data_IF_761219342168
#
_entry.id   IF_761219342168
#
_cell.length_a   1.000
_cell.length_b   1.000
_cell.length_c   1.000
_cell.angle_alpha   90.00
_cell.angle_beta   90.00
_cell.angle_gamma   90.00
#
_symmetry.space_group_name_H-M   'P 1'
#
loop_
_entity.id
_entity.type
_entity.pdbx_description
1 polymer ?
#
# COMPACT_ATOMS: atom_id res chain seq x y z
N UNK A 1 18.12 -13.84 21.18
CA UNK A 1 19.10 -12.31 21.49
C UNK A 1 17.67 -12.00 22.11
N UNK A 2 18.21 -11.22 23.29
CA UNK A 2 17.23 -10.58 24.45
C UNK A 2 16.89 -9.20 23.87
N UNK A 3 15.97 -8.82 24.21
CA UNK A 3 14.85 -7.22 23.63
C UNK A 3 15.92 -6.17 24.07
N UNK A 4 16.79 -6.40 24.77
CA UNK A 4 17.96 -5.18 25.00
C UNK A 4 19.22 -5.32 23.75
N UNK A 5 19.57 -6.51 23.76
CA UNK A 5 20.43 -6.92 22.44
C UNK A 5 19.58 -6.11 21.01
N UNK A 6 18.26 -6.98 20.82
CA UNK A 6 17.34 -6.60 19.47
C UNK A 6 17.71 -4.88 19.29
N UNK A 7 17.03 -4.08 20.56
CA UNK A 7 17.16 -2.77 20.27
C UNK A 7 18.71 -2.18 19.70
N UNK A 8 19.92 -2.65 20.46
CA UNK A 8 21.16 -2.47 19.79
C UNK A 8 21.23 -2.73 18.36
N UNK A 9 20.97 -4.16 18.16
CA UNK A 9 20.96 -4.83 16.98
C UNK A 9 20.32 -3.60 15.98
N UNK A 10 19.17 -3.47 16.36
CA UNK A 10 18.35 -2.63 15.21
C UNK A 10 19.11 -1.69 15.16
N UNK A 11 19.76 -0.58 15.73
CA UNK A 11 20.71 0.81 16.13
C UNK A 11 21.42 0.41 14.93
N UNK A 12 22.49 -0.88 14.87
CA UNK A 12 23.25 -0.42 14.62
C UNK A 12 23.17 -1.20 13.22
N UNK A 13 22.40 -2.09 12.89
CA UNK A 13 22.08 -3.05 11.37
C UNK A 13 20.93 -2.30 10.51
N UNK A 14 20.28 -2.43 11.23
CA UNK A 14 18.88 -1.25 10.64
C UNK A 14 18.87 -0.02 10.92
N UNK A 15 19.64 0.96 10.59
CA UNK A 15 19.88 2.54 11.06
C UNK A 15 18.59 3.60 10.79
N UNK A 16 17.63 3.14 9.79
CA UNK A 16 16.20 3.72 9.25
C UNK A 16 15.58 3.24 9.66
N UNK A 17 15.43 2.47 10.67
CA UNK A 17 14.05 1.79 11.68
C UNK A 17 13.69 3.83 12.09
N UNK A 18 12.48 3.83 11.86
CA UNK A 18 11.74 4.97 12.87
C UNK A 18 10.70 4.12 14.03
N UNK A 19 10.09 3.35 13.90
CA UNK A 19 8.99 2.54 14.68
C UNK A 19 9.25 1.23 14.01
N UNK A 20 8.44 -0.22 15.23
CA UNK A 20 8.18 -1.06 15.24
C UNK A 20 6.98 -1.21 15.83
N UNK A 21 6.13 -2.03 15.58
CA UNK A 21 4.84 -2.55 16.08
C UNK A 21 4.70 -4.24 16.10
N UNK A 22 4.74 -4.68 17.00
CA UNK A 22 3.97 -6.26 16.52
C UNK A 22 2.93 -6.63 17.64
N UNK A 23 2.01 -6.80 17.24
CA UNK A 23 0.68 -7.48 17.47
C UNK A 23 0.73 -8.58 17.74
N UNK A 24 0.13 -9.82 18.82
CA UNK A 24 -0.40 -11.49 18.54
C UNK A 24 -1.56 -11.50 18.94
N UNK A 25 -2.50 -12.16 18.72
CA UNK A 25 -3.64 -11.87 19.06
C UNK A 25 -4.71 -11.42 19.09
N UNK A 26 -4.27 -9.41 18.49
CA UNK A 26 -4.92 -8.82 18.80
C UNK A 26 -4.25 -7.73 19.82
N UNK A 27 -3.54 -8.58 20.21
CA UNK A 27 -3.13 -7.73 21.61
C UNK A 27 -1.22 -7.47 21.35
N UNK A 28 -1.18 -6.01 21.93
CA UNK A 28 0.20 -5.95 21.61
C UNK A 28 1.43 -6.51 22.24
N UNK A 29 2.50 -7.28 21.96
CA UNK A 29 3.22 -7.70 21.99
C UNK A 29 4.66 -7.13 21.91
N UNK A 30 4.57 -6.04 21.23
CA UNK A 30 6.54 -5.22 21.43
C UNK A 30 5.82 -3.87 20.49
N UNK A 31 6.48 -3.05 21.06
CA UNK A 31 6.69 -1.52 20.72
C UNK A 31 7.93 -0.96 20.63
N UNK A 32 8.66 -0.24 20.21
CA UNK A 32 9.51 0.35 19.74
C UNK A 32 10.11 1.76 19.11
N UNK A 33 10.87 2.37 19.22
CA UNK A 33 10.82 3.81 18.46
C UNK A 33 12.74 3.88 18.40
N UNK A 34 13.21 4.59 17.40
CA UNK A 34 14.53 4.68 16.86
C UNK A 34 14.41 6.20 16.24
N UNK A 35 15.56 6.88 16.44
CA UNK A 35 15.94 8.08 15.54
C UNK A 35 15.20 9.63 16.11
N UNK A 36 14.52 9.53 17.35
CA UNK A 36 14.09 10.51 17.83
C UNK A 36 12.09 10.35 17.18
N UNK A 37 11.54 9.31 16.80
CA UNK A 37 10.39 9.06 16.54
C UNK A 37 9.67 8.90 17.68
N UNK A 38 8.39 9.31 17.56
CA UNK A 38 7.07 8.94 18.89
C UNK A 38 6.29 7.84 18.56
N UNK A 39 5.47 7.08 18.68
CA UNK A 39 4.78 6.10 18.38
C UNK A 39 3.83 6.75 18.19
N UNK A 40 3.35 7.87 17.95
CA UNK A 40 2.57 8.45 17.46
C UNK A 40 3.02 9.14 15.69
N UNK A 41 4.12 9.27 15.59
CA UNK A 41 4.51 10.00 14.53
C UNK A 41 4.40 9.35 13.15
N UNK A 42 4.00 10.09 11.92
CA UNK A 42 3.84 9.15 10.63
C UNK A 42 5.37 9.24 10.15
N UNK A 43 5.64 8.28 9.14
CA UNK A 43 6.36 8.05 7.94
C UNK A 43 5.93 7.87 6.79
N UNK A 44 6.39 8.28 5.65
CA UNK A 44 6.03 8.00 4.04
C UNK A 44 6.19 6.47 4.51
N UNK A 45 5.36 5.76 4.13
CA UNK A 45 5.35 4.21 3.97
C UNK A 45 5.74 4.07 2.78
N UNK A 46 6.04 4.64 1.63
CA UNK A 46 6.50 4.52 0.23
C UNK A 46 5.10 3.65 -0.28
N UNK A 47 5.48 2.31 -1.24
CA UNK A 47 5.06 1.62 -1.62
C UNK A 47 3.79 0.86 -0.70
N UNK A 48 3.75 0.40 0.18
CA UNK A 48 3.18 0.00 0.95
C UNK A 48 1.52 0.62 1.46
N UNK A 49 1.75 1.58 0.66
CA UNK A 49 0.12 2.76 0.42
C UNK A 49 -0.73 2.00 -0.59
N UNK A 50 0.50 1.00 -1.50
CA UNK A 50 -0.81 0.27 -2.57
C UNK A 50 -1.98 -0.39 -2.07
N UNK A 51 -1.08 -1.33 -0.88
CA UNK A 51 -1.76 -2.79 -0.41
C UNK A 51 -3.19 -1.31 0.59
N UNK A 52 -2.43 -0.50 1.19
CA UNK A 52 -4.24 0.53 1.52
C UNK A 52 -5.17 0.75 0.47
N UNK A 53 -4.55 0.97 -0.81
CA UNK A 53 -5.68 1.39 -1.54
C UNK A 53 -6.40 -0.11 -2.39
N UNK A 54 -5.66 -1.23 -2.17
CA UNK A 54 -6.64 -2.61 -2.46
C UNK A 54 -7.79 -2.92 -1.27
N UNK A 55 -7.74 -2.07 -0.18
CA UNK A 55 -8.17 -2.04 0.98
C UNK A 55 -9.45 -1.06 0.54
N UNK A 56 -9.43 -0.06 0.19
CA UNK A 56 -10.49 1.11 -0.50
C UNK A 56 -10.98 0.67 -1.49
N UNK A 57 -10.65 0.03 -2.11
CA UNK A 57 -11.20 -0.88 -3.33
C UNK A 57 -12.61 -1.59 -3.23
N UNK A 58 -11.71 -2.89 -1.77
CA UNK A 58 -12.62 -3.26 -1.84
C UNK A 58 -14.10 -3.17 -0.91
N UNK A 59 -13.42 -1.95 0.03
CA UNK A 59 -15.10 -1.53 0.40
C UNK A 59 -15.52 -0.61 -0.24
N UNK A 60 -15.52 0.00 -1.46
CA UNK A 60 -16.31 0.57 -2.57
C UNK A 60 -16.72 0.14 -3.66
N UNK A 61 -16.15 -1.27 -3.37
CA UNK A 61 -16.67 -3.12 -4.13
C UNK A 61 -17.94 -3.63 -3.16
N UNK A 62 -17.59 -3.86 -1.81
CA UNK A 62 -18.62 -4.30 -0.56
C UNK A 62 -20.09 -3.08 -0.75
N UNK A 63 -19.59 -1.71 -0.65
CA UNK A 63 -20.85 -0.75 -1.06
C UNK A 63 -21.42 -1.16 -2.06
N UNK A 64 -21.58 -1.83 -2.87
CA UNK A 64 -22.41 -2.09 -4.19
C UNK A 64 -22.66 -1.03 -5.23
N UNK A 65 -23.09 0.30 -4.56
CA UNK A 65 -23.52 1.31 -5.39
C UNK A 65 -22.03 2.21 -6.41
N UNK A 66 -21.20 1.77 -5.58
CA UNK A 66 -20.22 2.41 -6.17
C UNK A 66 -18.83 2.05 -6.96
N UNK A 67 -18.10 0.63 -6.78
CA UNK A 67 -17.65 0.05 -7.74
C UNK A 67 -18.57 -1.55 -8.00
N UNK A 68 -18.90 -1.77 -9.40
CA UNK A 68 -19.76 -2.85 -9.41
C UNK A 68 -18.84 -4.19 -9.53
N UNK A 69 -18.03 -4.63 -9.59
CA UNK A 69 -16.55 -5.52 -9.66
C UNK A 69 -14.92 -5.37 -9.76
N UNK A 70 -14.11 -5.92 -9.59
CA UNK A 70 -12.67 -6.02 -10.27
C UNK A 70 -12.88 -6.07 -12.08
N UNK A 71 -13.63 -6.66 -12.97
CA UNK A 71 -14.07 -7.26 -13.53
C UNK A 71 -14.26 -6.07 -14.90
N UNK A 72 -14.85 -4.82 -14.03
CA UNK A 72 -15.45 -3.36 -14.73
C UNK A 72 -14.57 -3.00 -15.45
N UNK A 73 -14.59 -2.40 -16.38
CA UNK A 73 -13.63 -1.79 -17.41
C UNK A 73 -13.06 -0.42 -16.80
N UNK A 74 -11.81 -0.22 -17.09
CA UNK A 74 -11.33 1.17 -16.31
C UNK A 74 -12.12 2.11 -16.97
N UNK A 75 -12.35 2.37 -18.22
CA UNK A 75 -12.54 3.38 -19.11
C UNK A 75 -14.32 3.86 -18.75
N UNK A 76 -15.13 2.85 -17.81
CA UNK A 76 -16.55 2.92 -17.60
C UNK A 76 -16.95 4.13 -16.31
N UNK A 77 -15.56 4.42 -15.77
CA UNK A 77 -15.60 5.24 -14.75
C UNK A 77 -14.78 6.51 -15.49
N UNK A 78 -14.69 6.62 -16.80
CA UNK A 78 -14.41 7.96 -17.26
C UNK A 78 -14.80 8.10 -18.21
N UNK A 79 -16.12 8.53 -18.55
CA UNK A 79 -17.16 8.51 -19.62
C UNK A 79 -16.13 9.84 -20.77
N UNK A 80 -15.78 10.93 -19.80
CA UNK A 80 -15.19 12.09 -21.23
C UNK A 80 -13.56 11.78 -21.74
N UNK A 81 -13.76 11.00 -20.79
CA UNK A 81 -11.86 10.29 -21.49
C UNK A 81 -11.93 10.04 -22.91
N UNK A 82 -11.40 10.26 -23.69
CA UNK A 82 -11.28 10.05 -24.99
C UNK A 82 -10.29 9.62 -25.18
N UNK A 83 -9.43 7.90 -25.97
CA UNK A 83 -8.40 7.60 -26.32
C UNK A 83 -8.00 7.66 -27.38
N UNK A 84 -6.61 7.93 -28.00
CA UNK A 84 -6.51 8.57 -29.18
C UNK A 84 -6.01 7.60 -30.41
N UNK A 85 -6.72 8.38 -31.09
CA UNK A 85 -6.86 7.75 -32.74
C UNK A 85 -5.69 6.12 -32.76
N UNK A 86 -6.63 5.06 -33.02
CA UNK A 86 -5.83 3.89 -32.95
C UNK A 86 -5.42 3.15 -31.64
N UNK A 87 -5.98 3.43 -30.59
CA UNK A 87 -5.94 2.62 -29.32
C UNK A 87 -7.19 2.22 -28.93
N UNK A 88 -6.82 0.63 -29.10
CA UNK A 88 -7.79 -0.37 -28.79
C UNK A 88 -7.90 -1.03 -27.14
N UNK A 89 -6.65 -1.43 -27.01
CA UNK A 89 -6.24 -2.23 -25.22
C UNK A 89 -7.01 -1.02 -24.40
N UNK A 90 -6.87 -0.14 -24.45
CA UNK A 90 -7.54 0.26 -23.17
C UNK A 90 -8.89 -0.16 -22.93
N UNK A 91 -9.81 0.04 -24.06
CA UNK A 91 -10.90 -0.57 -23.73
C UNK A 91 -11.22 -2.04 -23.07
N UNK A 92 -10.00 -2.80 -23.02
CA UNK A 92 -10.36 -3.98 -22.26
C UNK A 92 -9.85 -3.98 -21.02
N UNK A 93 -9.05 -3.03 -20.60
CA UNK A 93 -8.34 -3.08 -19.15
C UNK A 93 -9.60 -2.94 -18.39
N UNK A 94 -9.43 -3.65 -17.18
CA UNK A 94 -10.19 -3.77 -16.11
C UNK A 94 -9.33 -3.03 -14.95
N UNK A 95 -10.29 -3.14 -13.64
CA UNK A 95 -9.51 -3.08 -12.72
C UNK A 95 -8.88 -3.73 -12.05
N UNK A 96 -8.93 -5.37 -12.39
CA UNK A 96 -7.90 -6.43 -12.14
C UNK A 96 -6.80 -6.26 -12.70
N UNK A 97 -6.70 -5.55 -13.80
CA UNK A 97 -5.27 -5.38 -14.15
C UNK A 97 -4.55 -4.49 -13.64
N UNK A 98 -5.32 -3.41 -13.14
CA UNK A 98 -4.40 -2.47 -12.53
C UNK A 98 -4.19 -2.92 -11.05
N UNK A 99 -5.34 -3.96 -10.13
CA UNK A 99 -4.69 -4.20 -9.42
C UNK A 99 -3.68 -5.63 -8.91
N UNK A 100 -3.37 -6.44 -9.89
CA UNK A 100 -2.78 -7.81 -9.95
C UNK A 100 -1.35 -6.80 -10.56
N UNK A 101 -1.14 -5.66 -11.23
CA UNK A 101 -0.22 -4.86 -11.57
C UNK A 101 0.23 -5.50 -13.71
N UNK A 102 -0.67 -6.22 -14.00
CA UNK A 102 -1.09 -6.54 -15.03
C UNK A 102 -1.31 -5.54 -16.51
N UNK A 103 -1.85 -4.30 -16.01
CA UNK A 103 -2.00 -3.39 -16.89
C UNK A 103 -0.84 -3.14 -17.72
N UNK A 104 -1.35 -2.81 -19.41
CA UNK A 104 -0.60 -3.07 -20.05
C UNK A 104 -0.50 -1.41 -20.62
N UNK A 105 0.51 -1.08 -20.13
CA UNK A 105 1.48 0.34 -20.51
C UNK A 105 1.85 0.77 -21.89
N UNK A 106 2.31 1.87 -22.36
CA UNK A 106 3.04 2.65 -23.14
C UNK A 106 3.81 2.84 -22.90
N UNK A 107 5.18 2.48 -23.45
CA UNK A 107 6.28 2.78 -22.95
C UNK A 107 7.10 1.77 -22.11
N UNK A 108 8.07 2.05 -21.47
CA UNK A 108 8.95 1.47 -20.67
C UNK A 108 9.44 2.25 -19.41
N UNK A 109 8.87 1.58 -18.17
CA UNK A 109 8.96 2.05 -16.77
C UNK A 109 8.12 2.98 -16.77
N UNK A 110 8.43 3.80 -15.33
CA UNK A 110 6.73 4.34 -14.81
C UNK A 110 6.94 6.06 -15.41
N UNK A 111 6.07 7.04 -15.77
CA UNK A 111 6.49 8.03 -16.14
C UNK A 111 6.43 9.11 -15.37
N UNK A 112 6.88 8.84 -14.50
CA UNK A 112 7.08 10.03 -13.36
C UNK A 112 6.77 11.41 -13.66
N UNK A 113 7.89 11.76 -14.03
CA UNK A 113 7.80 13.49 -14.29
C UNK A 113 7.00 14.00 -15.45
N UNK A 114 6.24 13.13 -16.51
CA UNK A 114 4.86 13.20 -17.56
C UNK A 114 4.01 12.96 -16.33
N UNK A 115 3.24 12.55 -15.69
CA UNK A 115 2.06 12.27 -14.14
C UNK A 115 2.33 13.16 -13.51
N UNK A 116 3.55 13.45 -12.79
CA UNK A 116 3.49 14.50 -11.69
C UNK A 116 3.62 15.72 -12.04
N UNK A 117 3.75 16.67 -13.11
CA UNK A 117 3.71 17.70 -13.64
C UNK A 117 2.65 18.14 -14.18
N UNK A 118 1.81 17.02 -14.44
CA UNK A 118 0.56 17.44 -15.25
C UNK A 118 -0.42 17.72 -13.70
N UNK A 119 -1.37 18.65 -14.39
CA UNK A 119 -2.42 19.26 -13.74
C UNK A 119 -3.81 18.27 -13.09
N UNK A 120 -3.50 16.88 -13.86
CA UNK A 120 -4.09 16.00 -14.00
C UNK A 120 -3.51 14.92 -13.94
N UNK A 121 -3.23 14.00 -12.56
CA UNK A 121 -2.36 12.96 -12.87
C UNK A 121 -3.24 11.58 -13.13
N UNK A 122 -4.84 11.76 -12.91
CA UNK A 122 -5.62 10.51 -13.66
C UNK A 122 -5.67 10.26 -15.00
N UNK A 123 -6.10 11.81 -15.57
CA UNK A 123 -5.75 11.75 -17.18
C UNK A 123 -4.36 11.55 -17.96
N UNK A 124 -3.52 12.04 -17.04
CA UNK A 124 -2.25 11.54 -17.45
C UNK A 124 -1.75 10.08 -17.26
N UNK A 125 -2.26 9.67 -16.04
CA UNK A 125 -2.20 8.09 -16.03
C UNK A 125 -2.88 7.24 -16.99
N UNK A 126 -4.04 7.45 -17.37
CA UNK A 126 -4.65 7.19 -18.62
C UNK A 126 -3.81 7.46 -20.22
N UNK A 127 -3.24 8.24 -19.76
CA UNK A 127 -2.38 8.45 -21.69
C UNK A 127 -1.67 7.23 -22.01
N UNK A 128 -0.83 7.17 -20.92
CA UNK A 128 0.07 5.47 -20.57
C UNK A 128 -0.89 4.58 -21.06
N UNK A 129 -1.73 3.84 -20.37
CA UNK A 129 -2.79 3.01 -20.00
C UNK A 129 -3.08 2.86 -21.86
N UNK A 130 -2.99 1.09 -21.57
CA UNK A 130 -3.20 0.76 -23.12
C UNK A 130 -1.68 0.27 -24.44
N UNK A 131 -1.82 0.08 -25.42
CA UNK A 131 -0.46 -0.18 -26.04
C UNK A 131 -1.44 -0.87 -27.16
N UNK A 132 -0.26 -1.71 -28.33
CA UNK A 132 -0.59 -2.25 -29.39
C UNK A 132 -0.64 -3.97 -29.38
N UNK A 133 -0.61 -4.44 -28.08
CA UNK A 133 -0.32 -5.66 -28.47
C UNK A 133 -1.36 -6.17 -27.21
N UNK A 134 -2.20 -5.73 -27.56
CA UNK A 134 -3.86 -6.03 -26.17
C UNK A 134 -3.25 -6.29 -25.45
N UNK A 135 -4.21 -7.06 -24.18
CA UNK A 135 -3.81 -7.11 -22.44
C UNK A 135 -3.23 -8.31 -22.81
N UNK A 136 -1.86 -8.07 -21.96
CA UNK A 136 -0.83 -9.69 -21.73
C UNK A 136 -0.99 -10.03 -20.68
N UNK A 137 -0.99 -10.71 -20.16
CA UNK A 137 -0.97 -11.28 -18.66
C UNK A 137 0.51 -11.16 -17.99
N UNK A 138 0.95 -10.45 -18.67
CA UNK A 138 2.41 -9.51 -18.27
C UNK A 138 2.67 -8.93 -16.55
N UNK A 139 2.98 -9.11 -15.52
CA UNK A 139 3.45 -8.06 -14.89
C UNK A 139 4.11 -7.47 -15.23
N UNK A 140 3.66 -5.78 -14.82
CA UNK A 140 4.41 -4.89 -15.08
C UNK A 140 4.09 -3.73 -13.70
N UNK A 141 4.97 -4.17 -13.05
CA UNK A 141 4.76 -3.00 -11.60
C UNK A 141 5.15 -1.76 -11.98
N UNK A 142 3.72 -0.90 -11.59
CA UNK A 142 3.99 0.64 -12.28
C UNK A 142 2.95 1.24 -10.92
N UNK A 143 3.94 2.15 -10.34
CA UNK A 143 3.75 3.15 -9.60
C UNK A 143 2.73 4.52 -9.41
N UNK A 144 3.28 5.04 -10.61
CA UNK A 144 2.53 6.58 -10.65
C UNK A 144 1.31 6.26 -11.51
N UNK A 145 1.15 5.17 -12.40
CA UNK A 145 -0.13 4.78 -12.96
C UNK A 145 -1.00 4.18 -12.03
N UNK A 146 -0.59 3.68 -11.18
CA UNK A 146 -1.98 3.09 -10.24
C UNK A 146 -3.05 4.55 -9.58
N UNK A 147 -2.04 5.91 -10.20
CA UNK A 147 -3.22 7.27 -9.69
C UNK A 147 -4.53 6.88 -10.60
N UNK A 148 -4.41 6.54 -11.69
CA UNK A 148 -6.30 5.76 -12.40
C UNK A 148 -6.98 5.38 -10.67
N UNK A 149 -6.62 4.14 -10.16
CA UNK A 149 -7.45 4.03 -9.08
C UNK A 149 -8.30 4.98 -8.29
N UNK A 150 -7.35 6.25 -7.95
CA UNK A 150 -8.11 7.39 -6.96
C UNK A 150 -8.67 7.73 -8.01
N UNK A 151 -8.60 7.82 -9.47
CA UNK A 151 -9.89 9.04 -9.97
C UNK A 151 -10.91 7.87 -10.51
N UNK A 152 -10.86 6.44 -10.37
CA UNK A 152 -12.20 4.96 -10.40
C UNK A 152 -13.06 5.15 -8.71
N UNK A 153 -12.08 5.65 -7.89
CA UNK A 153 -12.91 5.60 -6.85
C UNK A 153 -13.63 7.08 -6.53
N UNK A 154 -13.08 8.12 -7.04
CA UNK A 154 -13.57 9.54 -7.19
C UNK A 154 -14.69 9.56 -8.16
N UNK A 155 -14.37 9.11 -9.14
CA UNK A 155 -15.74 8.63 -9.86
C UNK A 155 -17.10 7.98 -9.34
N UNK A 156 -16.86 6.83 -8.67
CA UNK A 156 -17.31 6.09 -8.35
C UNK A 156 -18.22 6.29 -6.95
N UNK A 157 -17.34 7.32 -6.28
CA UNK A 157 -18.29 6.98 -4.89
C UNK A 157 -18.59 8.64 -4.49
N UNK A 158 -17.99 9.79 -5.52
CA UNK A 158 -18.21 11.45 -4.98
C UNK A 158 -17.21 11.40 -4.05
N UNK A 159 -16.50 11.00 -3.73
CA UNK A 159 -15.57 11.14 -2.61
C UNK A 159 -13.86 11.25 -3.09
N UNK A 160 -13.28 12.01 -2.39
CA UNK A 160 -11.85 11.90 -2.67
C UNK A 160 -10.94 11.14 -1.79
N UNK A 161 -10.08 10.31 -2.38
CA UNK A 161 -9.36 9.33 -1.86
C UNK A 161 -9.28 9.78 -0.20
N UNK A 162 -9.25 10.53 0.47
CA UNK A 162 -8.09 10.64 1.95
C UNK A 162 -9.70 11.02 2.45
N UNK A 163 -10.17 11.51 2.04
CA UNK A 163 -12.09 11.42 2.63
C UNK A 163 -12.47 10.59 2.63
N UNK A 164 -12.54 9.30 1.81
CA UNK A 164 -13.38 7.94 1.46
C UNK A 164 -12.42 6.75 2.02
N UNK A 165 -10.99 7.17 3.11
CA UNK A 165 -10.04 6.67 3.21
C UNK A 165 -10.58 6.92 5.05
N UNK A 166 -10.42 8.45 5.28
CA UNK A 166 -11.15 8.33 6.73
C UNK A 166 -12.48 7.77 7.08
N UNK A 167 -13.19 8.40 5.99
CA UNK A 167 -14.99 7.77 6.57
C UNK A 167 -14.78 6.27 6.61
N UNK A 168 -14.44 5.34 5.91
CA UNK A 168 -14.59 3.99 5.67
C UNK A 168 -13.61 3.23 6.21
N UNK A 169 -12.23 3.88 6.18
CA UNK A 169 -11.06 2.81 7.04
C UNK A 169 -10.30 3.23 7.66
N UNK A 170 -9.96 4.73 8.33
CA UNK A 170 -8.77 5.19 9.31
C UNK A 170 -9.84 5.14 10.48
N UNK A 171 -10.85 5.73 10.01
CA UNK A 171 -12.16 6.50 11.53
C UNK A 171 -12.47 4.88 12.25
N UNK A 172 -12.89 4.03 11.55
CA UNK A 172 -13.19 2.89 12.09
C UNK A 172 -12.21 2.05 12.97
N UNK A 173 -10.67 2.15 12.34
CA UNK A 173 -9.77 1.24 12.97
C UNK A 173 -9.34 2.19 14.17
N UNK A 174 -9.81 3.35 14.35
CA UNK A 174 -8.98 4.72 15.73
C UNK A 174 -7.98 5.05 14.91
N UNK A 175 -7.50 5.39 13.15
CA UNK A 175 -6.08 6.00 12.50
C UNK A 175 -6.66 7.26 13.03
N UNK A 176 -6.21 8.10 13.08
CA UNK A 176 -6.33 9.50 13.04
C UNK A 176 -6.18 10.32 11.58
N UNK A 177 -7.30 11.02 11.59
CA UNK A 177 -7.48 11.41 10.29
C UNK A 177 -6.72 12.30 9.28
N UNK A 178 -6.20 11.78 8.04
CA UNK A 178 -5.30 12.31 7.32
C UNK A 178 -5.92 13.53 6.50
N UNK A 179 -4.88 14.61 5.87
CA UNK A 179 -5.21 14.86 4.94
C UNK A 179 -3.94 15.40 3.81
N UNK A 180 -4.82 15.41 2.73
CA UNK A 180 -3.91 15.80 1.75
C UNK A 180 -2.77 16.85 1.37
N UNK A 181 -1.50 16.30 1.30
CA UNK A 181 0.03 17.04 1.69
C UNK A 181 -0.03 17.47 -0.62
N UNK A 182 0.59 18.51 -0.47
CA UNK A 182 1.05 18.85 -2.01
C UNK A 182 2.27 18.94 -2.09
N UNK A 183 2.88 18.61 -3.56
CA UNK A 183 3.84 19.07 -3.56
C UNK A 183 3.91 19.72 -5.11
N UNK A 184 3.98 20.89 -5.23
CA UNK A 184 3.60 22.26 -6.29
C UNK A 184 5.40 22.28 -7.44
N UNK A 185 6.07 21.59 -6.99
CA UNK A 185 7.56 21.27 -7.70
C UNK A 185 8.26 19.98 -7.67
N UNK A 186 8.95 19.38 -8.42
CA UNK A 186 9.73 17.96 -8.53
C UNK A 186 10.56 18.04 -7.46
N UNK A 187 11.23 19.44 -6.79
CA UNK A 187 11.80 19.34 -5.61
C UNK A 187 11.07 19.14 -3.95
N UNK A 188 9.99 19.60 -4.66
CA UNK A 188 9.13 19.31 -3.04
C UNK A 188 8.31 17.96 -3.14
N UNK A 189 8.46 17.50 -4.25
CA UNK A 189 7.94 16.06 -3.96
C UNK A 189 9.40 14.92 -3.79
N UNK A 190 10.56 15.30 -4.34
CA UNK A 190 11.84 14.30 -3.67
C UNK A 190 11.66 14.97 -2.72
N UNK A 191 11.30 16.11 -1.82
CA UNK A 191 11.72 16.12 0.03
C UNK A 191 10.45 15.51 0.40
N UNK A 192 9.29 15.31 -0.06
CA UNK A 192 8.33 14.62 0.58
C UNK A 192 8.40 13.13 0.47
N UNK A 193 9.55 12.27 -0.05
CA UNK A 193 9.91 11.13 -0.31
C UNK A 193 10.88 10.99 0.16
N UNK A 194 11.92 12.00 0.49
CA UNK A 194 13.14 11.79 1.14
C UNK A 194 13.59 12.61 2.20
N UNK A 195 12.56 12.77 3.11
CA UNK A 195 12.82 13.71 4.43
C UNK A 195 12.86 12.75 5.04
N UNK A 196 13.61 13.36 6.21
CA UNK A 196 13.68 11.99 7.35
C UNK A 196 12.66 12.16 8.88
N UNK A 197 12.51 13.54 8.68
CA UNK A 197 11.96 14.06 9.77
C UNK A 197 10.65 13.61 10.09
N UNK A 198 10.07 13.38 11.27
CA UNK A 198 8.60 12.71 11.69
C UNK A 198 7.54 13.37 10.76
N UNK A 199 6.68 12.94 10.08
CA UNK A 199 5.40 13.69 9.69
C UNK A 199 4.21 13.48 9.74
N UNK A 200 3.63 14.40 9.75
CA UNK A 200 1.67 14.39 9.96
C UNK A 200 1.19 13.42 9.09
N UNK A 201 -0.22 13.15 9.70
CA UNK A 201 -0.81 12.33 8.97
C UNK A 201 -1.87 13.15 8.07
N UNK A 202 -1.27 12.66 6.23
CA UNK A 202 -0.83 12.89 5.52
C UNK A 202 -0.52 12.51 4.40
N UNK A 203 -1.35 12.49 3.30
CA UNK A 203 -1.03 11.62 2.06
C UNK A 203 -1.02 12.47 0.67
N UNK A 204 0.53 12.20 0.35
CA UNK A 204 0.25 12.91 -1.06
C UNK A 204 -0.44 13.10 -1.82
N UNK A 205 -1.11 14.39 -2.72
CA UNK A 205 -2.19 14.24 -3.22
C UNK A 205 -1.77 14.98 -5.04
N UNK A 206 -2.29 14.77 -5.57
CA UNK A 206 -2.14 15.69 -7.00
C UNK A 206 -3.02 17.02 -6.81
N UNK A 207 -2.69 17.89 -8.11
CA UNK A 207 -3.22 19.31 -7.96
C UNK A 207 -5.19 19.53 -8.07
N UNK A 208 -6.11 18.01 -8.28
CA UNK A 208 -7.61 17.91 -8.12
C UNK A 208 -7.28 17.40 -6.86
N UNK A 209 -6.55 17.34 -6.05
CA UNK A 209 -6.94 16.71 -4.39
C UNK A 209 -7.20 14.96 -4.64
N UNK A 210 -6.87 14.54 -5.55
CA UNK A 210 -6.12 12.70 -5.68
C UNK A 210 -5.51 12.53 -4.91
N UNK A 211 -5.71 11.50 -3.72
CA UNK A 211 -3.92 10.95 -2.82
C UNK A 211 -3.38 10.00 -3.98
N UNK A 212 -2.23 9.92 -4.07
CA UNK A 212 -1.16 9.18 -4.80
C UNK A 212 -1.53 7.62 -4.20
N UNK A 213 -2.16 6.56 -4.82
CA UNK A 213 -2.49 5.29 -4.46
C UNK A 213 -1.23 4.57 -3.96
N UNK A 214 0.10 4.68 -4.79
CA UNK A 214 0.91 4.21 -5.64
C UNK A 214 1.96 4.21 -3.94
N UNK A 215 1.90 5.49 -3.43
CA UNK A 215 3.32 5.97 -2.61
C UNK A 215 3.13 7.13 -1.66
N UNK A 216 2.20 7.91 -1.89
CA UNK A 216 2.12 8.71 -0.99
C UNK A 216 1.35 8.80 0.39
N UNK A 217 0.96 7.81 1.18
CA UNK A 217 0.37 8.03 2.52
C UNK A 217 2.14 7.80 3.24
N UNK A 218 1.36 8.39 4.76
CA UNK A 218 2.30 8.82 5.67
C UNK A 218 1.31 7.49 7.01
N UNK A 219 1.93 6.83 7.60
CA UNK A 219 1.41 6.47 8.78
C UNK A 219 2.48 6.16 10.26
N UNK A 220 1.99 5.59 11.28
CA UNK A 220 3.06 5.09 12.12
C UNK A 220 3.13 3.54 12.21
N UNK A 221 3.86 2.77 12.47
CA UNK A 221 3.82 1.45 12.81
C UNK A 221 3.05 0.92 13.26
N UNK A 222 2.19 2.22 14.52
CA UNK A 222 1.41 1.05 15.42
C UNK A 222 -0.30 0.96 14.64
N UNK A 223 -0.22 2.23 13.36
CA UNK A 223 -1.79 2.36 12.66
C UNK A 223 -1.34 1.49 11.22
N UNK A 224 0.30 1.24 10.95
CA UNK A 224 0.33 0.14 9.86
C UNK A 224 -0.56 -1.24 10.68
N UNK A 225 -0.23 -1.71 11.73
CA UNK A 225 -0.38 -2.89 12.61
C UNK A 225 -1.65 -2.89 12.45
N UNK A 226 -2.65 -1.72 12.58
CA UNK A 226 -4.43 -1.89 12.79
C UNK A 226 -4.70 -2.31 11.43
N UNK A 227 -3.87 -2.29 10.14
CA UNK A 227 -4.18 -3.10 8.85
C UNK A 227 -4.21 -4.01 8.50
N UNK A 228 -2.89 -4.44 9.35
CA UNK A 228 -2.74 -5.89 9.37
C UNK A 228 -3.81 -6.34 10.17
N UNK A 229 -3.67 -6.08 11.24
CA UNK A 229 -4.89 -6.82 12.25
C UNK A 229 -6.21 -6.75 11.41
N UNK A 230 -6.72 -5.95 10.60
CA UNK A 230 -8.06 -5.69 10.18
C UNK A 230 -7.89 -7.00 9.04
N UNK A 231 -7.14 -7.23 8.47
CA UNK A 231 -6.65 -8.63 7.17
C UNK A 231 -7.02 -9.69 8.03
N UNK A 232 -6.08 -9.94 9.24
CA UNK A 232 -5.89 -10.87 10.06
C UNK A 232 -7.20 -11.62 10.55
N UNK A 233 -8.00 -10.47 11.15
CA UNK A 233 -9.33 -10.56 11.22
C UNK A 233 -10.55 -10.75 10.28
N UNK A 234 -10.30 -10.64 9.47
CA UNK A 234 -10.98 -11.32 8.12
C UNK A 234 -12.10 -10.12 7.99
N UNK A 235 -11.38 -8.86 8.28
CA UNK A 235 -12.06 -7.68 7.53
C UNK A 235 -12.77 -7.31 8.92
N UNK A 236 -13.15 -7.54 9.83
CA UNK A 236 -13.74 -7.60 11.59
C UNK A 236 -13.02 -6.69 12.29
N UNK A 237 -13.50 -5.49 12.50
CA UNK A 237 -13.01 -4.59 13.97
C UNK A 237 -13.48 -4.09 14.58
N UNK A 238 -13.80 -4.42 16.04
CA UNK A 238 -14.76 -4.40 17.35
C UNK A 238 -15.55 -4.65 16.93
N UNK A 239 -16.21 -5.63 16.47
CA UNK A 239 -17.36 -6.47 15.96
C UNK A 239 -18.03 -5.61 14.88
N UNK A 240 -17.28 -4.53 14.26
CA UNK A 240 -17.82 -3.76 12.81
C UNK A 240 -17.22 -4.52 11.84
N UNK A 241 -18.21 -4.73 11.07
CA UNK A 241 -17.24 -5.34 9.44
C UNK A 241 -16.97 -4.18 8.92
N UNK A 242 -15.78 -4.13 8.55
CA UNK A 242 -15.37 -2.83 7.60
C UNK A 242 -15.23 -3.17 5.92
N UNK A 243 -14.91 -4.84 5.89
CA UNK A 243 -14.49 -5.27 4.55
C UNK A 243 -14.67 -6.22 4.46
N UNK A 244 -15.67 -6.70 3.04
CA UNK A 244 -15.69 -8.16 3.43
C UNK A 244 -14.70 -9.41 3.45
N UNK A 245 -15.10 -10.66 4.28
CA UNK A 245 -13.52 -11.89 4.04
C UNK A 245 -13.87 -12.51 2.74
N UNK A 246 -14.43 -12.10 1.95
CA UNK A 246 -14.88 -12.40 0.44
C UNK A 246 -13.72 -11.60 -0.44
N UNK A 247 -14.08 -10.47 0.26
CA UNK A 247 -12.56 -9.36 -1.01
C UNK A 247 -11.07 -10.01 -0.46
N UNK A 248 -11.11 -9.84 1.16
CA UNK A 248 -9.93 -10.21 1.79
C UNK A 248 -9.19 -11.24 1.43
N UNK A 249 -9.98 -12.98 1.27
CA UNK A 249 -9.69 -13.60 0.62
C UNK A 249 -9.35 -13.58 -0.80
N UNK A 250 -9.93 -12.87 -1.56
CA UNK A 250 -9.53 -12.65 -3.20
C UNK A 250 -8.40 -11.85 -3.20
N UNK A 251 -8.10 -10.57 -2.31
CA UNK A 251 -6.99 -9.40 -2.53
C UNK A 251 -5.41 -10.33 -2.36
N UNK A 252 -5.53 -11.55 -1.41
CA UNK A 252 -4.36 -12.14 -0.77
C UNK A 252 -4.13 -12.70 -1.33
N UNK A 253 -5.11 -14.06 -2.11
CA UNK A 253 -4.71 -14.96 -2.94
C UNK A 253 -3.71 -14.51 -3.95
N UNK A 254 -2.97 -15.64 -4.30
CA UNK A 254 -1.51 -15.12 -5.26
C UNK A 254 -2.28 -15.26 -6.69
N UNK A 255 -2.04 -14.45 -7.43
CA UNK A 255 -2.61 -14.47 -8.85
C UNK A 255 -1.76 -14.38 -9.34
N UNK A 256 -0.07 -14.01 -9.09
CA UNK A 256 0.68 -14.31 -10.01
C UNK A 256 1.73 -14.91 -9.49
N UNK A 257 2.92 -15.27 -9.94
CA UNK A 257 5.02 -15.34 -9.37
C UNK A 257 5.41 -14.41 -9.98
N UNK A 258 5.96 -13.02 -8.72
CA UNK A 258 7.34 -12.83 -9.39
C UNK A 258 8.66 -13.37 -9.37
N UNK A 259 8.95 -12.86 -10.45
CA UNK A 259 10.45 -13.31 -11.24
C UNK A 259 11.95 -12.75 -10.91
N UNK A 260 11.02 -11.16 -10.72
CA UNK A 260 12.12 -9.96 -10.73
C UNK A 260 12.72 -9.54 -9.36
N UNK A 261 12.44 -8.32 -8.71
CA UNK A 261 13.57 -8.20 -7.25
C UNK A 261 13.06 -8.37 -6.64
N UNK A 262 11.59 -9.49 -5.88
CA UNK A 262 11.01 -10.30 -5.40
C UNK A 262 10.73 -11.41 -5.74
N UNK A 263 11.91 -11.83 -6.30
CA UNK A 263 12.07 -13.28 -6.84
C UNK A 263 10.88 -14.38 -5.49
N UNK A 264 10.61 -15.30 -5.60
CA UNK A 264 9.97 -16.34 -4.68
C UNK A 264 8.66 -15.93 -3.89
N UNK A 265 8.14 -14.39 -4.37
CA UNK A 265 7.14 -14.25 -3.57
C UNK A 265 5.95 -13.71 -4.83
N UNK A 266 4.92 -13.99 -4.78
CA UNK A 266 3.69 -13.86 -5.30
C UNK A 266 2.66 -13.05 -5.20
N UNK A 267 2.30 -12.53 -6.15
CA UNK A 267 1.24 -11.10 -5.81
C UNK A 267 -0.22 -11.24 -5.91
N UNK A 268 -0.96 -10.57 -5.47
CA UNK A 268 -2.22 -10.28 -4.81
C UNK A 268 -3.10 -8.92 -5.44
N UNK A 269 -3.81 -8.59 -4.76
CA UNK A 269 -4.46 -7.50 -5.57
C UNK A 269 -3.26 -6.07 -4.44
N UNK A 270 -2.38 -5.64 -4.92
CA UNK A 270 -1.54 -4.87 -4.15
C UNK A 270 -0.97 -4.92 -2.97
N UNK A 271 -0.44 -6.70 -2.76
CA UNK A 271 -0.02 -7.41 -1.51
C UNK A 271 0.62 -8.03 -2.31
N UNK A 272 1.79 -8.29 -1.38
CA UNK A 272 2.98 -9.04 -1.84
C UNK A 272 2.11 -11.01 -0.87
N UNK A 273 2.02 -11.93 -1.30
CA UNK A 273 2.23 -12.85 -1.23
C UNK A 273 3.41 -13.71 -0.92
N UNK A 274 4.09 -13.83 0.72
CA UNK A 274 5.54 -14.10 1.10
C UNK A 274 6.07 -15.79 0.86
N UNK A 275 5.03 -16.31 1.63
CA UNK A 275 4.43 -17.70 1.87
C UNK A 275 3.40 -18.12 1.16
N UNK A 276 2.88 -18.26 0.30
CA UNK A 276 1.61 -19.21 -0.53
C UNK A 276 1.20 -20.08 0.74
N UNK A 277 2.13 -21.15 0.80
CA UNK A 277 1.79 -22.46 1.75
C UNK A 277 1.68 -22.27 2.80
N UNK A 278 1.74 -21.04 3.60
CA UNK A 278 1.26 -20.57 4.98
C UNK A 278 0.34 -19.45 4.91
N UNK A 279 0.07 -19.29 3.87
CA UNK A 279 -0.64 -18.39 3.72
C UNK A 279 -0.08 -16.75 4.48
N UNK A 280 1.09 -16.51 4.68
CA UNK A 280 1.71 -15.40 5.00
C UNK A 280 1.91 -13.98 3.79
N UNK A 281 1.85 -12.69 4.22
CA UNK A 281 1.83 -12.00 3.24
C UNK A 281 2.05 -10.33 3.74
N UNK A 282 2.27 -9.65 2.77
CA UNK A 282 2.84 -8.43 3.23
C UNK A 282 2.37 -6.80 2.33
N UNK A 283 2.23 -6.15 2.84
CA UNK A 283 2.56 -4.65 2.29
C UNK A 283 4.01 -4.11 2.18
N UNK A 284 4.33 -4.26 1.08
CA UNK A 284 6.04 -3.49 0.96
C UNK A 284 6.38 -2.15 0.85
N UNK A 285 6.62 -1.61 0.89
CA UNK A 285 7.31 -0.51 0.33
C UNK A 285 8.79 -0.47 0.73
N UNK A 286 9.25 0.46 -0.04
CA UNK A 286 10.55 0.77 -0.21
C UNK A 286 11.36 1.55 1.39
N UNK A 287 12.60 1.16 1.08
CA UNK A 287 13.71 1.29 2.44
C UNK A 287 13.00 0.81 3.64
N UNK A 288 12.70 -0.32 3.76
CA UNK A 288 11.84 -1.46 4.65
C UNK A 288 10.56 -1.18 5.26
N UNK A 289 9.24 -0.41 4.68
CA UNK A 289 8.35 0.02 5.09
C UNK A 289 8.02 -1.10 5.33
N UNK A 290 7.30 -2.23 5.95
CA UNK A 290 6.62 -4.49 5.90
C UNK A 290 5.36 -3.18 6.79
N UNK A 291 4.35 -4.03 6.31
CA UNK A 291 2.91 -4.56 6.78
C UNK A 291 3.08 -6.67 6.75
N UNK A 292 4.19 -7.23 8.05
CA UNK A 292 3.79 -8.24 7.85
C UNK A 292 2.72 -8.98 8.31
N UNK A 293 2.07 -10.21 8.01
CA UNK A 293 1.33 -10.67 8.77
C UNK A 293 1.18 -12.08 8.61
N UNK A 294 1.04 -13.22 9.59
CA UNK A 294 1.20 -14.54 9.73
C UNK A 294 -0.22 -15.05 10.13
N UNK A 295 -1.11 -15.38 9.63
CA UNK A 295 -1.95 -15.62 10.10
C UNK A 295 -1.97 -17.24 11.02
N UNK A 296 -1.20 -18.23 10.67
CA UNK A 296 -0.87 -19.30 11.42
C UNK A 296 -0.82 -19.10 12.77
N UNK A 297 0.14 -17.91 13.01
CA UNK A 297 0.88 -17.33 14.49
C UNK A 297 -0.22 -16.23 14.84
N UNK A 298 -1.20 -16.09 14.31
CA UNK A 298 -1.89 -14.76 14.82
C UNK A 298 -0.98 -13.65 14.62
N UNK A 299 0.23 -13.28 13.92
CA UNK A 299 1.16 -12.05 14.65
C UNK A 299 0.74 -11.21 13.18
N UNK A 300 1.28 -9.71 13.61
CA UNK A 300 1.12 -8.80 12.49
C UNK A 300 2.65 -8.08 12.95
N UNK A 301 3.78 -8.14 12.07
CA UNK A 301 4.69 -7.17 12.42
C UNK A 301 4.38 -5.92 11.80
N UNK A 302 4.62 -4.42 12.21
CA UNK A 302 4.42 -3.64 11.06
C UNK A 302 5.88 -2.74 11.80
N UNK A 303 6.73 -2.47 10.97
CA UNK A 303 7.92 -1.71 10.12
C UNK A 303 7.90 -0.47 9.85
N UNK A 304 8.20 0.51 10.07
CA UNK A 304 8.19 1.69 9.41
C UNK A 304 10.19 2.76 9.20
N UNK A 305 10.09 2.84 8.33
CA UNK A 305 11.28 3.46 8.05
C UNK A 305 11.50 4.61 6.86
N UNK A 306 12.35 5.72 7.29
CA UNK A 306 12.59 6.85 6.68
C UNK A 306 13.43 5.91 5.44
N UNK A 307 13.56 6.83 4.35
CA UNK A 307 13.87 6.93 3.01
C UNK A 307 15.50 6.46 3.05
N UNK A 308 15.95 5.46 2.57
CA UNK A 308 16.97 4.80 2.54
C UNK A 308 17.18 4.26 1.43
N UNK A 309 18.03 4.45 0.25
CA UNK A 309 17.93 3.69 -0.77
C UNK A 309 19.18 2.42 -0.81
N UNK A 310 18.69 1.53 -1.46
CA UNK A 310 19.01 -0.22 -1.28
C UNK A 310 18.59 -0.78 -0.27
N UNK A 311 17.67 -0.44 0.68
CA UNK A 311 16.82 -1.45 1.51
C UNK A 311 15.44 -1.62 0.85
N UNK A 312 14.95 -3.04 0.49
CA UNK A 312 13.79 -2.96 -0.27
C UNK A 312 12.50 -3.27 0.55
N UNK A 313 13.12 -4.81 1.18
CA UNK A 313 11.98 -5.05 2.12
C UNK A 313 12.83 -5.33 3.71
N UNK A 314 11.81 -6.27 4.62
CA UNK A 314 12.56 -6.52 6.05
C UNK A 314 12.09 -8.14 6.37
N UNK A 315 11.38 -8.69 5.06
CA UNK A 315 10.60 -9.93 5.25
C UNK A 315 11.60 -10.95 6.37
N UNK A 316 12.89 -11.17 5.89
CA UNK A 316 13.99 -11.94 6.43
C UNK A 316 14.73 -11.32 8.19
N UNK A 317 14.41 -10.08 8.16
CA UNK A 317 14.46 -9.03 9.21
C UNK A 317 13.57 -9.86 10.65
N UNK A 318 12.89 -9.13 9.88
CA UNK A 318 10.61 -10.12 10.59
C UNK A 318 11.45 -11.53 10.99
N UNK A 319 11.36 -12.40 10.34
CA UNK A 319 11.20 -14.12 10.43
C UNK A 319 12.56 -14.30 11.18
N UNK A 320 13.99 -14.06 10.88
CA UNK A 320 14.95 -14.64 11.09
C UNK A 320 15.15 -13.47 12.44
N UNK A 321 15.01 -12.43 12.97
CA UNK A 321 15.69 -11.54 14.22
C UNK A 321 14.35 -11.07 15.04
N UNK A 322 13.35 -10.54 14.70
CA UNK A 322 12.54 -9.88 15.15
C UNK A 322 11.77 -10.63 15.95
N UNK A 323 11.07 -11.45 15.26
CA UNK A 323 10.21 -12.41 15.93
C UNK A 323 10.65 -13.60 16.54
N UNK A 324 11.74 -13.87 16.63
CA UNK A 324 12.32 -14.62 17.31
C UNK A 324 13.03 -14.56 18.55
N UNK A 325 13.47 -13.17 18.64
CA UNK A 325 14.04 -12.81 19.80
C UNK A 325 12.74 -11.87 20.93
N UNK A 326 11.55 -11.68 20.30
CA UNK A 326 10.65 -11.24 21.03
C UNK A 326 9.66 -12.25 21.86
N UNK A 327 10.42 -13.69 20.84
CA UNK A 327 9.17 -14.45 21.51
C UNK A 327 10.47 -15.63 22.71
N UNK A 328 11.35 -14.84 22.99
CA UNK A 328 12.20 -15.68 23.60
C UNK A 328 12.24 -14.74 24.62
N UNK A 329 11.55 -13.86 24.93
CA UNK A 329 11.44 -12.69 26.37
C UNK A 329 10.27 -13.11 26.86
N UNK A 330 9.86 -13.73 28.11
CA UNK A 330 8.84 -13.96 28.84
C UNK A 330 8.29 -12.54 28.84
N UNK A 331 6.85 -12.63 28.26
CA UNK A 331 6.31 -11.00 28.93
C UNK A 331 5.88 -11.09 30.53
N UNK A 332 6.49 -10.02 30.70
CA UNK A 332 6.08 -9.93 32.05
C UNK A 332 4.53 -9.46 32.52
#
# INVERSE_FOLDING_TARGET
MELQELHSYIQEHQPNICQISVLQNGNELYSAEWNGYQRTDCVHIASATKSVMALLIGIAIDHKKMIGSVNDRVLSYFPEYSAKRGEKTIFDVTIRHLLTMRAPYKGHGDPWTKVCSSEDWTKASLDFLGGKNGVTDEFDYRTVCLHILSGILFNAAGMKTVDFANKYLFRPLGIAEHKNAYAGTAQEHKLFITDKSPRKNEWLADPQGLAAPGYGLCLSAADMAKLGQLCLQNGTWNGQKIISSEWLKEMLSPHMIESGAFSGMSYGYLWWSVHPERNVYAAIGDSGNVIYVEPNEKVVAAVSSFFRPAVRDRIDFIENILLPAINKSPLF
#
